data_IF_222815632618
#
_entry.id   IF_222815632618
#
_cell.length_a   1.000
_cell.length_b   1.000
_cell.length_c   1.000
_cell.angle_alpha   90.00
_cell.angle_beta   90.00
_cell.angle_gamma   90.00
#
_symmetry.space_group_name_H-M   'P 1'
#
loop_
_entity.id
_entity.type
_entity.pdbx_description
1 polymer ?
#
# COMPACT_ATOMS: atom_id res chain seq x y z
N UNK A 1 -43.74 -27.26 29.84
CA UNK A 1 -42.08 -27.15 28.95
C UNK A 1 -42.06 -26.86 28.04
N UNK A 2 -40.99 -25.68 27.36
CA UNK A 2 -40.53 -25.38 26.51
C UNK A 2 -39.27 -25.39 26.28
N UNK A 3 -38.13 -26.07 25.26
CA UNK A 3 -37.26 -25.89 25.84
C UNK A 3 -35.72 -25.32 25.24
N UNK A 4 -35.17 -24.15 26.11
CA UNK A 4 -34.31 -23.66 25.51
C UNK A 4 -33.02 -24.91 25.36
N UNK A 5 -32.79 -25.18 23.61
CA UNK A 5 -31.41 -25.44 23.75
C UNK A 5 -31.31 -25.60 21.91
N UNK A 6 -30.26 -24.19 21.34
CA UNK A 6 -30.01 -25.08 20.26
C UNK A 6 -28.50 -24.03 20.40
N UNK A 7 -27.67 -23.66 20.92
CA UNK A 7 -26.80 -22.56 21.11
C UNK A 7 -25.94 -22.59 19.88
N UNK A 8 -26.81 -21.65 18.99
CA UNK A 8 -25.46 -20.86 17.84
C UNK A 8 -24.89 -19.19 18.34
N UNK A 9 -23.87 -19.59 19.44
CA UNK A 9 -23.18 -18.63 19.70
C UNK A 9 -21.78 -18.86 18.37
N UNK A 10 -22.31 -17.86 17.45
CA UNK A 10 -21.22 -17.52 16.83
C UNK A 10 -21.20 -16.09 16.91
N UNK A 11 -19.67 -15.40 17.86
CA UNK A 11 -19.18 -14.72 17.95
C UNK A 11 -18.23 -14.44 16.43
N UNK A 12 -18.65 -13.50 15.45
CA UNK A 12 -17.46 -13.22 14.62
C UNK A 12 -18.19 -12.49 13.36
N UNK A 13 -19.22 -11.57 13.63
CA UNK A 13 -19.50 -10.67 12.18
C UNK A 13 -19.99 -9.27 12.96
N UNK A 14 -19.57 -8.78 13.94
CA UNK A 14 -19.90 -7.66 14.41
C UNK A 14 -18.38 -7.13 13.77
N UNK A 15 -17.68 -7.30 12.67
CA UNK A 15 -16.88 -6.63 12.35
C UNK A 15 -16.91 -5.48 11.79
N UNK A 16 -17.44 -4.65 13.35
CA UNK A 16 -17.51 -2.99 12.87
C UNK A 16 -16.90 -2.09 12.12
N UNK A 17 -17.08 -1.85 10.78
CA UNK A 17 -16.46 -1.21 10.33
C UNK A 17 -15.95 0.26 10.94
N UNK A 18 -14.82 0.12 12.07
CA UNK A 18 -14.73 1.84 12.78
C UNK A 18 -14.17 2.50 11.87
N UNK A 19 -14.63 3.85 11.77
CA UNK A 19 -13.72 5.08 10.44
C UNK A 19 -13.16 5.23 11.22
N UNK A 20 -12.31 5.25 12.46
CA UNK A 20 -11.03 5.69 12.63
C UNK A 20 -9.93 4.40 12.35
N UNK A 21 -10.14 3.36 11.70
CA UNK A 21 -8.92 2.53 11.40
C UNK A 21 -8.88 2.53 9.83
N UNK A 22 -9.43 3.38 8.83
CA UNK A 22 -9.37 3.14 7.74
C UNK A 22 -8.66 4.54 7.23
N UNK A 23 -8.50 5.24 7.81
CA UNK A 23 -8.10 6.83 8.09
C UNK A 23 -6.21 6.90 8.27
N UNK A 24 -6.03 5.67 9.27
CA UNK A 24 -4.75 5.12 10.02
C UNK A 24 -4.41 4.47 8.50
N UNK A 25 -5.01 3.45 7.77
CA UNK A 25 -4.27 2.82 6.66
C UNK A 25 -4.21 4.18 5.25
N UNK A 26 -4.89 4.60 5.48
CA UNK A 26 -4.01 5.67 3.97
C UNK A 26 -3.44 6.34 4.28
N UNK A 27 -2.76 6.99 6.00
CA UNK A 27 -1.79 7.41 6.41
C UNK A 27 -0.87 6.58 6.25
N UNK A 28 -0.97 5.34 6.45
CA UNK A 28 -0.14 4.89 6.07
C UNK A 28 0.83 4.24 4.42
N UNK A 29 -0.57 4.02 4.54
CA UNK A 29 -0.42 3.86 2.74
C UNK A 29 -0.07 5.33 1.94
N UNK A 30 0.22 6.30 2.33
CA UNK A 30 0.88 7.44 1.73
C UNK A 30 2.36 7.95 2.45
N UNK A 31 2.34 7.14 3.73
CA UNK A 31 3.67 7.24 3.98
C UNK A 31 4.38 6.13 3.32
N UNK A 32 3.94 5.11 3.13
CA UNK A 32 4.94 4.02 1.81
C UNK A 32 4.37 4.39 0.78
N UNK A 33 3.54 4.83 -0.01
CA UNK A 33 3.63 4.69 -1.22
C UNK A 33 4.14 6.24 -1.91
N UNK A 34 4.41 7.08 -0.79
CA UNK A 34 5.13 8.71 -0.93
C UNK A 34 6.73 8.11 -1.25
N UNK A 35 7.39 7.75 -0.63
CA UNK A 35 8.67 7.21 -0.57
C UNK A 35 9.15 6.20 -1.56
N UNK A 36 7.85 5.29 -1.49
CA UNK A 36 8.34 4.32 -3.13
C UNK A 36 8.23 5.16 -3.95
N UNK A 37 6.71 6.03 -4.48
CA UNK A 37 6.77 6.43 -5.36
C UNK A 37 8.36 7.81 -5.84
N UNK A 38 8.68 8.73 -4.72
CA UNK A 38 9.95 9.49 -5.22
C UNK A 38 11.02 8.59 -5.46
N UNK A 39 10.95 7.33 -5.13
CA UNK A 39 12.01 6.31 -5.42
C UNK A 39 12.19 5.98 -7.03
N UNK A 40 10.57 5.88 -6.63
CA UNK A 40 10.28 4.83 -8.38
C UNK A 40 11.05 5.80 -9.66
N UNK A 41 10.42 7.61 -8.98
CA UNK A 41 10.47 8.77 -10.02
C UNK A 41 12.28 8.75 -9.92
N UNK A 42 12.75 9.07 -9.30
CA UNK A 42 14.31 9.41 -9.19
C UNK A 42 15.38 8.00 -9.57
N UNK A 43 14.77 6.69 -9.47
CA UNK A 43 15.76 5.64 -10.58
C UNK A 43 14.76 5.54 -11.84
N UNK A 44 13.79 6.23 -12.48
CA UNK A 44 13.09 6.67 -14.03
C UNK A 44 14.09 7.18 -14.08
N UNK A 45 14.33 8.74 -13.65
CA UNK A 45 15.06 9.88 -14.17
C UNK A 45 16.07 9.35 -14.65
N UNK A 46 16.95 8.41 -13.37
CA UNK A 46 18.42 8.20 -13.36
C UNK A 46 18.59 7.26 -14.86
N UNK A 47 17.33 6.22 -15.27
CA UNK A 47 17.34 5.43 -15.76
C UNK A 47 17.66 6.17 -17.20
N UNK A 48 16.45 7.40 -17.37
CA UNK A 48 16.38 8.13 -18.44
C UNK A 48 17.54 8.48 -19.25
N UNK A 49 18.54 9.46 -18.09
CA UNK A 49 19.53 10.20 -18.29
C UNK A 49 20.58 8.91 -18.47
N UNK A 50 20.77 7.86 -17.75
CA UNK A 50 22.03 6.73 -17.69
C UNK A 50 21.62 6.21 -19.46
N UNK A 51 20.22 5.91 -20.18
CA UNK A 51 20.05 5.25 -20.97
C UNK A 51 19.84 6.38 -22.52
N UNK A 52 19.90 7.45 -22.31
CA UNK A 52 20.31 8.56 -22.91
C UNK A 52 21.82 8.62 -23.40
N UNK A 53 22.12 8.79 -22.63
CA UNK A 53 23.67 8.73 -22.73
C UNK A 53 24.38 7.45 -22.92
N UNK A 54 24.19 6.39 -22.96
CA UNK A 54 24.09 5.33 -23.64
C UNK A 54 23.86 5.59 -25.62
N UNK A 55 22.94 5.77 -25.84
CA UNK A 55 22.30 5.90 -27.14
C UNK A 55 23.10 7.44 -27.29
N UNK A 56 23.32 8.28 -27.09
CA UNK A 56 23.52 9.65 -28.04
C UNK A 56 25.00 10.06 -27.44
N UNK A 57 25.40 10.25 -26.03
CA UNK A 57 26.62 10.66 -25.78
C UNK A 57 27.99 9.96 -25.82
N UNK A 58 27.81 8.59 -25.67
CA UNK A 58 28.46 7.45 -25.58
C UNK A 58 29.17 7.63 -23.73
N UNK A 59 29.67 6.56 -23.25
CA UNK A 59 29.97 6.21 -21.71
C UNK A 59 30.28 7.49 -21.15
N UNK A 60 30.08 7.64 -20.26
CA UNK A 60 30.45 8.60 -19.18
C UNK A 60 31.74 8.81 -19.07
N UNK A 61 32.88 9.81 -19.81
CA UNK A 61 34.04 9.27 -18.68
C UNK A 61 34.16 10.59 -17.59
#
# INVERSE_FOLDING_TARGET
MNNQASGGAAPSAAEGTRPGKEWRKFLLLAFVGLPITMTLAIAAYGFVVWFLQILFFGPPS
#
